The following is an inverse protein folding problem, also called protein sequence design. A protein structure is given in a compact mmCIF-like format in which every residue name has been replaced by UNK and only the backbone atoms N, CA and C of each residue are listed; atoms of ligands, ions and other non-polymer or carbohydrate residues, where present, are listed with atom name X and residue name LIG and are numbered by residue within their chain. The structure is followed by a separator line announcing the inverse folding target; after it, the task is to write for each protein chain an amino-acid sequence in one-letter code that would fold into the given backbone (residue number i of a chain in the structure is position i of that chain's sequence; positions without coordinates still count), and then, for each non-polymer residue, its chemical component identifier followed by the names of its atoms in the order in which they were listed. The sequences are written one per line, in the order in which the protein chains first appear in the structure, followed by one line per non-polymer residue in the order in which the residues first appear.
data_IF_466805292587
#
_entry.id   IF_466805292587
#
_cell.length_a   1.000
_cell.length_b   1.000
_cell.length_c   1.000
_cell.angle_alpha   90.00
_cell.angle_beta   90.00
_cell.angle_gamma   90.00
#
_symmetry.space_group_name_H-M   'P 1'
#
loop_
_entity.id
_entity.type
_entity.pdbx_description
1 polymer ?
#
# COMPACT_ATOMS: atom_id res chain seq x y z
N UNK A 1 12.30 9.02 5.36
CA UNK A 1 10.69 9.56 5.89
C UNK A 1 11.14 10.92 6.84
N UNK A 2 10.42 11.55 6.83
CA UNK A 2 11.02 12.61 8.29
C UNK A 2 10.54 11.96 9.14
N UNK A 3 11.12 12.12 10.59
CA UNK A 3 10.63 11.37 12.08
C UNK A 3 10.19 13.12 13.10
N UNK A 4 8.93 13.03 13.67
CA UNK A 4 8.92 14.13 14.22
C UNK A 4 8.34 13.36 15.43
N UNK A 5 9.26 14.28 16.69
CA UNK A 5 9.34 12.91 18.45
C UNK A 5 8.59 14.52 18.98
N UNK A 6 7.58 14.24 19.26
CA UNK A 6 6.57 14.62 20.17
C UNK A 6 5.28 14.16 21.15
N UNK A 7 5.45 14.60 22.61
CA UNK A 7 4.41 13.77 23.82
C UNK A 7 4.60 12.19 23.39
N UNK A 8 5.95 11.77 23.83
CA UNK A 8 5.71 10.79 23.53
C UNK A 8 5.91 9.73 22.70
N UNK A 9 5.03 10.00 21.65
CA UNK A 9 4.65 9.66 19.90
C UNK A 9 6.08 10.43 18.98
N UNK A 10 6.13 8.61 18.06
CA UNK A 10 7.07 9.17 17.12
C UNK A 10 6.47 9.17 16.03
N UNK A 11 5.98 10.14 15.16
CA UNK A 11 5.18 10.02 13.83
C UNK A 11 6.96 10.06 13.10
N UNK A 12 6.62 9.04 11.20
CA UNK A 12 7.06 8.87 10.89
C UNK A 12 6.18 9.06 9.60
N UNK A 13 6.73 10.39 8.56
CA UNK A 13 6.08 10.71 7.75
C UNK A 13 6.87 10.37 6.00
N UNK A 14 6.30 9.66 5.13
CA UNK A 14 6.26 9.12 3.73
C UNK A 14 5.86 10.27 2.74
N UNK A 15 6.29 10.82 2.24
CA UNK A 15 6.29 11.62 1.12
C UNK A 15 5.91 10.70 -0.15
N UNK A 16 4.50 10.43 -0.49
CA UNK A 16 3.86 9.60 -1.77
C UNK A 16 2.46 10.24 -1.82
N UNK A 17 2.59 10.79 -3.48
CA UNK A 17 0.65 10.54 -3.35
C UNK A 17 0.31 9.28 -3.44
N UNK A 18 -0.68 9.55 -2.79
CA UNK A 18 -1.76 8.50 -2.46
C UNK A 18 -3.16 9.16 -2.11
N UNK A 19 -3.75 8.40 -3.67
CA UNK A 19 -5.60 8.62 -3.18
C UNK A 19 -6.33 7.25 -2.82
N UNK A 20 -5.69 6.02 -2.67
CA UNK A 20 -6.72 5.41 -1.50
C UNK A 20 -5.36 4.20 -1.08
N UNK A 21 -5.85 3.88 0.31
CA UNK A 21 -5.05 3.11 1.23
C UNK A 21 -6.51 1.79 1.41
N UNK A 22 -5.34 0.70 1.50
CA UNK A 22 -6.29 -0.70 2.25
C UNK A 22 -5.07 -1.48 3.11
N UNK A 23 -5.90 -1.92 4.77
CA UNK A 23 -4.62 -2.51 5.11
C UNK A 23 -5.11 -3.54 5.36
N UNK A 24 -4.01 -4.06 5.32
CA UNK A 24 -3.66 -5.94 5.43
C UNK A 24 -3.61 -6.50 6.52
N UNK A 25 -2.68 -6.16 7.77
CA UNK A 25 -2.50 -6.10 9.30
C UNK A 25 -1.75 -5.30 9.65
N UNK A 26 -1.34 -5.97 10.73
CA UNK A 26 -0.86 -4.38 11.84
C UNK A 26 0.50 -4.57 10.83
N UNK A 27 1.34 -4.48 10.35
CA UNK A 27 2.67 -4.27 9.47
C UNK A 27 2.75 -4.18 7.79
N UNK A 28 1.16 -4.20 7.66
CA UNK A 28 1.58 -4.11 6.25
C UNK A 28 0.10 -3.50 5.67
N UNK A 29 0.87 -2.17 4.56
CA UNK A 29 -0.53 -1.41 3.98
C UNK A 29 -0.14 -1.46 2.51
N UNK A 30 -0.91 -1.56 1.85
CA UNK A 30 -1.38 -1.06 0.48
C UNK A 30 -1.70 0.19 -0.16
N UNK A 31 -1.12 1.17 -0.38
CA UNK A 31 -1.75 2.60 -0.72
C UNK A 31 -0.81 2.69 -2.47
N UNK A 32 -1.68 3.73 -3.18
CA UNK A 32 -1.24 4.67 -4.22
C UNK A 32 -1.99 5.34 -4.92
N UNK A 33 -1.62 6.23 -5.77
CA UNK A 33 -2.57 7.11 -6.45
C UNK A 33 -2.79 6.33 -7.70
N UNK A 34 -3.41 6.71 -8.57
CA UNK A 34 -4.39 6.02 -10.25
C UNK A 34 -3.32 5.68 -10.91
N UNK A 35 -1.69 6.01 -10.70
CA UNK A 35 -0.81 5.79 -11.47
C UNK A 35 0.48 4.78 -10.93
N UNK A 36 0.07 4.77 -9.55
CA UNK A 36 1.08 3.78 -8.37
C UNK A 36 0.44 2.94 -7.51
N UNK A 37 0.46 1.80 -7.03
CA UNK A 37 0.54 1.15 -5.90
C UNK A 37 2.07 0.69 -5.65
N UNK A 38 2.04 0.37 -4.34
CA UNK A 38 2.67 0.69 -2.83
C UNK A 38 2.32 -0.28 -2.31
N UNK A 39 3.69 -1.41 -1.50
CA UNK A 39 3.81 -2.21 -0.77
C UNK A 39 4.21 -1.63 0.49
N UNK A 40 3.62 -1.04 1.83
CA UNK A 40 4.69 -0.94 3.05
C UNK A 40 4.35 -1.34 4.01
N UNK A 41 5.56 -1.80 4.65
CA UNK A 41 5.72 -2.13 5.67
C UNK A 41 5.75 -0.77 6.65
N UNK A 42 4.63 -1.01 7.95
CA UNK A 42 4.79 -0.18 8.77
C UNK A 42 5.60 -0.14 9.81
N UNK A 43 6.51 -0.66 10.71
CA UNK A 43 7.29 -0.49 11.72
C UNK A 43 8.35 0.25 11.22
N UNK A 44 8.81 0.30 9.79
CA UNK A 44 9.74 1.28 9.63
C UNK A 44 9.69 1.95 8.74
N UNK A 45 8.72 2.09 8.26
CA UNK A 45 8.00 2.66 6.58
C UNK A 45 8.66 2.42 5.83
N UNK A 46 8.99 0.97 5.81
CA UNK A 46 10.04 0.46 4.78
C UNK A 46 9.11 0.59 3.37
N UNK A 47 9.15 0.69 1.81
CA UNK A 47 8.40 0.53 0.98
C UNK A 47 8.94 -0.72 -0.05
N UNK A 48 8.66 -2.07 0.34
CA UNK A 48 8.17 -3.22 -0.26
C UNK A 48 8.41 -3.27 -1.43
N UNK A 49 7.33 -2.91 -1.93
CA UNK A 49 6.54 -2.69 -3.16
C UNK A 49 7.12 -1.33 -3.71
N UNK A 50 6.61 -0.84 -5.41
CA UNK A 50 6.56 -0.14 -6.20
C UNK A 50 6.32 -0.26 -7.69
N UNK A 51 4.88 -0.62 -7.87
CA UNK A 51 4.18 -0.78 -9.10
C UNK A 51 3.70 0.26 -9.86
N UNK A 52 4.16 1.11 -11.26
CA UNK A 52 3.77 1.79 -11.79
C UNK A 52 3.00 1.57 -13.06
N UNK A 53 1.61 1.93 -13.16
CA UNK A 53 0.90 1.31 -13.82
C UNK A 53 -0.72 2.02 -13.46
N UNK A 54 -1.49 2.19 -14.92
CA UNK A 54 -2.89 3.05 -14.85
C UNK A 54 -3.62 2.07 -14.11
N UNK A 55 -4.87 2.32 -12.80
CA UNK A 55 -5.46 1.73 -12.43
C UNK A 55 -6.53 2.79 -11.87
N UNK A 56 -7.79 2.11 -11.41
CA UNK A 56 -9.07 2.84 -11.23
C UNK A 56 -9.61 2.91 -9.87
N UNK A 57 -9.50 1.81 -8.54
CA UNK A 57 -8.97 1.03 -7.30
C UNK A 57 -8.50 -0.31 -6.81
N UNK A 58 -8.66 -0.39 -5.95
CA UNK A 58 -8.45 -1.79 -5.77
C UNK A 58 -8.74 -1.85 -3.95
N UNK A 59 -8.47 -3.34 -3.79
CA UNK A 59 -8.84 -3.71 -2.55
C UNK A 59 -7.75 -5.10 -1.97
N UNK A 60 -8.09 -5.39 -0.78
CA UNK A 60 -7.50 -6.30 -0.18
C UNK A 60 -8.75 -7.43 0.32
N UNK A 61 -8.36 -8.61 -0.17
CA UNK A 61 -9.03 -9.70 0.78
C UNK A 61 -8.72 -9.84 2.24
N UNK A 62 -9.22 -9.20 3.12
CA UNK A 62 -9.09 -9.85 4.12
C UNK A 62 -8.49 -11.48 4.75
N UNK A 63 -8.60 -12.07 4.28
CA UNK A 63 -8.28 -13.42 4.74
C UNK A 63 -7.53 -14.35 3.20
N UNK A 64 -7.30 -13.46 2.44
CA UNK A 64 -6.47 -14.15 1.24
C UNK A 64 -5.39 -13.16 1.37
N UNK A 65 -4.05 -13.87 0.79
CA UNK A 65 -3.13 -12.73 0.54
C UNK A 65 -3.06 -12.42 -1.05
N UNK A 66 -4.56 -11.82 -1.40
CA UNK A 66 -4.83 -11.52 -2.49
C UNK A 66 -5.34 -10.04 -2.77
N UNK A 67 -4.69 -9.34 -3.66
CA UNK A 67 -4.93 -7.61 -3.97
C UNK A 67 -5.58 -7.90 -5.41
N UNK A 68 -6.87 -7.28 -5.48
CA UNK A 68 -8.06 -7.25 -6.46
C UNK A 68 -7.64 -5.95 -6.56
N UNK A 69 -7.26 -5.48 -8.46
CA UNK A 69 -6.86 -4.33 -9.25
C UNK A 69 -7.76 -4.17 -10.30
N UNK A 70 -8.60 -3.03 -10.03
CA UNK A 70 -9.27 -2.74 -11.43
C UNK A 70 -9.02 -1.38 -12.12
N UNK A 71 -8.39 -1.93 -13.23
CA UNK A 71 -7.49 -0.57 -14.50
C UNK A 71 -8.84 0.19 -15.43
N UNK A 72 -8.45 0.86 -15.45
CA UNK A 72 -9.36 1.99 -16.51
C UNK A 72 -10.53 1.33 -17.86
N UNK A 73 -9.63 0.36 -18.04
CA UNK A 73 -10.73 -0.09 -18.89
C UNK A 73 -11.95 -1.67 -18.08
N UNK A 74 -11.51 -1.19 -16.78
CA UNK A 74 -12.24 -2.19 -15.91
C UNK A 74 -12.20 -3.69 -15.81
N UNK A 75 -11.08 -3.90 -16.53
CA UNK A 75 -10.42 -5.29 -15.86
C UNK A 75 -10.08 -5.26 -15.22
N UNK A 76 -10.32 -6.67 -14.26
CA UNK A 76 -9.76 -6.89 -12.81
C UNK A 76 -8.47 -7.75 -12.93
N UNK A 77 -8.39 -7.76 -12.17
CA UNK A 77 -6.85 -8.80 -12.33
C UNK A 77 -6.25 -8.55 -10.41
N UNK A 78 -6.24 -10.03 -9.99
CA UNK A 78 -5.91 -10.31 -8.99
C UNK A 78 -4.28 -11.02 -9.11
N UNK A 79 -3.72 -10.34 -7.89
CA UNK A 79 -2.44 -9.97 -7.45
C UNK A 79 -1.82 -11.11 -6.40
N UNK A 80 -0.90 -12.05 -6.29
CA UNK A 80 -0.67 -12.79 -5.15
C UNK A 80 0.16 -11.86 -4.08
N UNK A 81 -0.03 -11.50 -2.98
CA UNK A 81 0.71 -10.31 -1.90
C UNK A 81 1.64 -11.99 -1.28
N UNK A 82 2.75 -11.87 -1.80
CA UNK A 82 4.01 -12.74 -1.04
C UNK A 82 5.00 -11.54 -0.62
N UNK A 83 4.69 -11.44 0.49
CA UNK A 83 6.16 -10.57 1.54
C UNK A 83 6.94 -12.16 1.79
N UNK A 84 8.07 -12.14 1.68
CA UNK A 84 8.95 -12.87 2.85
C UNK A 84 9.30 -12.15 4.35
N UNK A 85 8.15 -13.02 4.83
CA UNK A 85 8.70 -12.83 6.18
C UNK A 85 10.19 -12.59 6.72
#
# INVERSE_FOLDING_TARGET
GLIITGNGTLTRILDIPIHSVSIKNANLIICGSNEQICAIQLEDLKILMKQTFAYQTFTIVPNDDVLIVVDKELMVTLYRININQ
#
